data_IF_155576448227
#
_entry.id   IF_155576448227
#
_cell.length_a   1.000
_cell.length_b   1.000
_cell.length_c   1.000
_cell.angle_alpha   90.00
_cell.angle_beta   90.00
_cell.angle_gamma   90.00
#
_symmetry.space_group_name_H-M   'P 1'
#
loop_
_entity.id
_entity.type
_entity.pdbx_description
1 polymer ?
#
# COMPACT_ATOMS: atom_id res chain seq x y z
N UNK A 1 -8.21 -17.35 20.10
CA UNK A 1 -9.63 -16.67 19.48
C UNK A 1 -9.19 -15.40 19.38
N UNK A 2 -9.44 -14.92 18.17
CA UNK A 2 -9.44 -13.27 17.60
C UNK A 2 -9.69 -12.33 18.32
N UNK A 3 -9.31 -11.67 19.49
CA UNK A 3 -9.52 -10.98 20.68
C UNK A 3 -9.18 -9.58 20.09
N UNK A 4 -9.69 -8.48 19.13
CA UNK A 4 -9.31 -7.68 19.14
C UNK A 4 -9.58 -6.98 17.68
N UNK A 5 -10.92 -5.72 17.91
CA UNK A 5 -11.35 -5.03 16.40
C UNK A 5 -10.20 -4.70 15.62
N UNK A 6 -8.95 -4.80 15.65
CA UNK A 6 -8.08 -4.18 15.23
C UNK A 6 -7.28 -5.47 14.04
N UNK A 7 -6.88 -5.72 13.16
CA UNK A 7 -6.14 -6.84 12.79
C UNK A 7 -4.82 -6.13 12.32
N UNK A 8 -3.75 -6.36 12.68
CA UNK A 8 -2.19 -5.79 12.11
C UNK A 8 -1.74 -6.35 11.25
N UNK A 9 -1.20 -5.76 10.07
CA UNK A 9 -0.78 -6.22 9.07
C UNK A 9 0.67 -7.24 9.10
N UNK A 10 0.81 -8.08 8.70
CA UNK A 10 2.10 -8.96 8.89
C UNK A 10 3.29 -8.22 8.13
N UNK A 11 4.61 -8.03 9.03
CA UNK A 11 5.19 -7.48 8.50
C UNK A 11 5.66 -7.97 6.87
N UNK A 12 5.52 -9.32 6.93
CA UNK A 12 5.93 -9.68 5.30
C UNK A 12 4.41 -9.59 4.03
N UNK A 13 3.37 -9.06 4.63
CA UNK A 13 2.88 -8.36 3.97
C UNK A 13 2.38 -7.05 3.49
N UNK A 14 3.61 -6.47 4.22
CA UNK A 14 3.18 -4.73 4.14
C UNK A 14 4.00 -4.99 2.63
N UNK A 15 3.43 -3.85 1.78
CA UNK A 15 3.15 -3.80 0.40
C UNK A 15 2.45 -1.98 0.09
N UNK A 16 3.30 -1.39 -1.04
CA UNK A 16 2.46 -0.29 -1.78
C UNK A 16 1.74 -0.51 -2.57
N UNK A 17 0.60 -0.49 -3.30
CA UNK A 17 0.33 -0.31 -4.53
C UNK A 17 0.33 0.80 -5.59
N UNK A 18 1.58 -0.10 -6.59
CA UNK A 18 1.50 1.34 -7.55
C UNK A 18 0.37 1.16 -8.75
N UNK A 19 -0.40 0.30 -9.25
CA UNK A 19 -1.44 -0.03 -9.93
C UNK A 19 -1.81 -1.44 -9.63
N UNK A 20 -3.25 -1.33 -9.74
CA UNK A 20 -4.36 -2.05 -9.16
C UNK A 20 -4.88 -2.70 -10.77
N UNK A 21 -4.64 -3.30 -11.71
CA UNK A 21 -5.16 -4.03 -13.06
C UNK A 21 -6.82 -4.25 -12.91
N UNK A 22 -7.03 -4.92 -11.73
CA UNK A 22 -8.42 -5.16 -11.60
C UNK A 22 -8.63 -5.97 -10.45
N UNK A 23 -10.11 -6.01 -10.18
CA UNK A 23 -10.47 -6.69 -8.57
C UNK A 23 -11.83 -6.97 -9.25
N UNK A 24 -12.06 -8.06 -7.74
CA UNK A 24 -13.33 -8.69 -7.77
C UNK A 24 -13.81 -9.43 -9.29
N UNK A 25 -12.65 -9.72 -9.64
CA UNK A 25 -13.13 -11.12 -11.07
C UNK A 25 -12.99 -12.17 -10.77
N UNK A 26 -13.13 -13.01 -11.52
CA UNK A 26 -13.30 -14.68 -11.30
C UNK A 26 -11.77 -14.92 -11.68
N UNK A 27 -11.01 -16.04 -10.68
CA UNK A 27 -9.89 -16.25 -10.85
C UNK A 27 -9.21 -16.64 -12.64
N UNK A 28 -9.96 -17.48 -13.37
CA UNK A 28 -9.84 -17.66 -14.60
C UNK A 28 -9.49 -15.80 -15.72
N UNK A 29 -10.71 -15.19 -15.16
CA UNK A 29 -10.20 -13.64 -15.87
C UNK A 29 -8.85 -13.27 -15.29
N UNK A 30 -8.73 -13.64 -13.94
CA UNK A 30 -7.15 -12.93 -13.51
C UNK A 30 -6.09 -13.39 -13.84
N UNK A 31 -6.00 -14.65 -14.19
CA UNK A 31 -4.71 -15.72 -14.80
C UNK A 31 -4.87 -15.99 -16.57
N UNK A 32 -5.42 -15.38 -17.05
CA UNK A 32 -5.47 -14.84 -18.50
C UNK A 32 -4.89 -13.84 -18.50
N UNK A 33 -5.72 -12.73 -17.81
CA UNK A 33 -4.64 -10.98 -17.71
C UNK A 33 -3.25 -11.21 -17.33
N UNK A 34 -2.73 -11.83 -15.98
CA UNK A 34 -1.11 -12.50 -15.87
C UNK A 34 -1.12 -13.25 -16.97
N UNK A 35 -1.18 -14.35 -17.33
CA UNK A 35 -0.37 -14.62 -18.70
C UNK A 35 -0.64 -13.62 -19.79
N UNK A 36 -1.42 -13.11 -20.04
CA UNK A 36 -0.98 -11.92 -20.88
C UNK A 36 0.55 -11.15 -20.54
N UNK A 37 0.30 -10.42 -19.78
CA UNK A 37 1.10 -9.56 -19.71
C UNK A 37 2.67 -10.22 -19.59
N UNK A 38 2.39 -11.80 -19.12
CA UNK A 38 3.87 -12.57 -18.80
C UNK A 38 4.23 -12.88 -20.44
N UNK A 39 3.33 -13.02 -21.17
CA UNK A 39 3.42 -13.75 -22.98
C UNK A 39 3.70 -12.53 -23.80
N UNK A 40 3.09 -11.46 -23.75
CA UNK A 40 2.94 -10.29 -24.76
C UNK A 40 3.00 -8.57 -24.36
N UNK A 41 3.11 -8.51 -22.68
CA UNK A 41 3.55 -7.09 -22.69
C UNK A 41 5.27 -7.18 -22.22
N UNK A 42 5.88 -6.29 -22.09
CA UNK A 42 7.17 -6.16 -21.63
C UNK A 42 7.74 -6.31 -20.11
N UNK A 43 6.67 -7.44 -19.57
CA UNK A 43 7.04 -7.78 -18.50
C UNK A 43 8.30 -6.85 -17.41
N UNK A 44 9.17 -7.37 -18.20
CA UNK A 44 10.04 -6.99 -17.17
C UNK A 44 10.73 -5.44 -17.45
N UNK A 45 10.21 -4.89 -18.53
CA UNK A 45 10.26 -3.46 -18.32
C UNK A 45 9.13 -3.01 -17.85
N UNK A 46 8.21 -3.47 -17.12
CA UNK A 46 7.22 -3.23 -16.01
C UNK A 46 8.07 -3.60 -14.28
N UNK A 47 8.54 -4.41 -14.57
CA UNK A 47 8.80 -4.84 -13.27
C UNK A 47 10.09 -4.04 -12.42
N UNK A 48 10.86 -4.09 -13.86
CA UNK A 48 12.72 -3.08 -13.53
C UNK A 48 12.14 -2.01 -13.86
N UNK A 49 10.84 -1.34 -14.08
CA UNK A 49 10.77 0.34 -14.69
C UNK A 49 11.96 1.01 -13.78
N UNK A 50 11.86 0.90 -12.41
CA UNK A 50 12.26 1.29 -11.11
C UNK A 50 13.87 1.88 -11.19
N UNK A 51 14.34 0.69 -12.22
CA UNK A 51 16.04 0.68 -12.75
C UNK A 51 16.09 2.14 -13.07
N UNK A 52 15.49 2.40 -14.05
CA UNK A 52 15.71 3.89 -14.55
C UNK A 52 14.70 5.06 -14.18
N UNK A 53 13.96 4.43 -13.68
CA UNK A 53 12.65 5.89 -13.09
C UNK A 53 12.24 5.33 -11.48
N UNK A 54 13.65 6.94 -10.67
CA UNK A 54 13.55 6.70 -9.16
C UNK A 54 12.36 7.15 -8.36
N UNK A 55 11.73 6.94 -8.04
CA UNK A 55 10.31 8.03 -7.23
C UNK A 55 10.91 7.82 -5.84
N UNK A 56 11.04 8.86 -5.40
CA UNK A 56 11.18 9.14 -3.71
C UNK A 56 9.76 9.59 -3.06
N UNK A 57 9.92 9.09 -1.80
CA UNK A 57 9.32 8.95 -1.35
C UNK A 57 9.44 9.40 0.15
N UNK A 58 8.62 10.32 0.77
CA UNK A 58 9.32 11.44 2.42
C UNK A 58 8.03 11.61 3.34
N UNK A 59 8.47 12.09 3.94
CA UNK A 59 7.19 12.71 5.14
C UNK A 59 6.26 11.63 5.32
N UNK A 60 6.75 10.41 6.21
CA UNK A 60 5.85 9.72 6.20
C UNK A 60 4.99 9.88 7.22
N UNK A 61 3.57 9.79 6.94
CA UNK A 61 2.52 9.96 8.01
C UNK A 61 1.44 8.62 8.54
N UNK A 62 1.07 8.48 9.68
CA UNK A 62 0.35 7.89 9.57
C UNK A 62 -1.31 8.58 10.15
N UNK A 63 -1.90 7.78 8.88
CA UNK A 63 -3.22 7.95 8.72
C UNK A 63 -4.38 7.15 9.08
N UNK A 64 -5.44 7.59 9.64
CA UNK A 64 -6.57 6.28 9.41
C UNK A 64 -8.03 6.92 8.82
N UNK A 65 -8.72 5.76 8.78
CA UNK A 65 -9.97 6.13 8.00
C UNK A 65 -10.88 5.02 9.11
N UNK A 66 -12.40 4.87 8.66
CA UNK A 66 -13.21 3.98 9.81
C UNK A 66 -12.91 2.37 9.00
N UNK A 67 -12.12 2.28 8.13
CA UNK A 67 -11.88 0.95 7.86
C UNK A 67 -10.46 0.29 7.95
N UNK A 68 -9.00 1.59 7.99
CA UNK A 68 -7.63 0.89 8.26
C UNK A 68 -7.30 2.50 8.87
N UNK A 69 -6.20 1.70 8.86
CA UNK A 69 -4.70 2.16 9.17
C UNK A 69 -3.95 2.45 8.61
N UNK A 70 -2.73 3.82 7.98
CA UNK A 70 -2.13 3.67 6.75
C UNK A 70 -0.95 3.87 7.16
N UNK A 71 -0.11 3.67 6.72
CA UNK A 71 1.68 4.76 6.93
C UNK A 71 1.55 5.46 5.07
N UNK A 72 1.28 6.86 5.08
CA UNK A 72 1.40 7.45 4.06
C UNK A 72 2.66 8.48 3.79
N UNK A 73 2.77 8.80 2.61
CA UNK A 73 4.18 9.21 2.11
C UNK A 73 3.72 10.37 0.87
N UNK A 74 4.78 11.25 0.85
CA UNK A 74 4.47 12.46 0.16
C UNK A 74 5.50 12.42 -0.84
N UNK A 75 5.22 12.50 -2.41
CA UNK A 75 6.25 12.46 -3.38
C UNK A 75 7.32 13.47 -2.98
N UNK A 76 8.40 12.75 -3.02
CA UNK A 76 10.09 14.45 -3.26
C UNK A 76 9.19 15.56 -4.84
N UNK A 77 9.26 16.75 -4.16
CA UNK A 77 9.15 17.71 -5.36
C UNK A 77 9.96 17.68 -6.42
N UNK A 78 11.40 17.32 -6.47
CA UNK A 78 12.08 17.17 -7.21
C UNK A 78 11.88 16.00 -8.60
N UNK A 79 12.03 16.46 -9.48
CA UNK A 79 12.55 15.83 -10.52
C UNK A 79 11.44 14.33 -10.48
N UNK A 80 12.01 12.77 -10.69
CA UNK A 80 10.66 12.03 -11.18
C UNK A 80 9.95 11.66 -9.99
N UNK A 81 8.53 11.82 -10.00
CA UNK A 81 7.48 12.34 -9.11
C UNK A 81 7.31 10.72 -9.01
N UNK A 82 6.00 9.71 -7.73
CA UNK A 82 5.55 8.86 -7.67
C UNK A 82 4.58 8.79 -8.51
N UNK A 83 3.94 10.29 -8.77
CA UNK A 83 3.16 10.05 -9.90
C UNK A 83 3.07 10.24 -11.20
N UNK A 84 4.57 10.25 -11.55
CA UNK A 84 5.13 9.93 -12.71
C UNK A 84 5.04 7.97 -12.98
N UNK A 85 5.50 8.14 -12.19
CA UNK A 85 5.44 6.26 -12.13
C UNK A 85 4.13 5.33 -12.14
N UNK A 86 2.73 5.99 -11.10
CA UNK A 86 1.73 5.38 -11.65
C UNK A 86 1.15 5.71 -12.87
N UNK A 87 1.59 6.87 -13.76
CA UNK A 87 0.92 7.09 -14.65
C UNK A 87 1.96 6.41 -15.81
N UNK A 88 3.04 6.02 -15.69
CA UNK A 88 3.71 6.03 -16.65
C UNK A 88 3.76 4.15 -16.85
N UNK A 89 3.21 3.41 -15.25
CA UNK A 89 2.85 2.13 -15.06
C UNK A 89 1.27 1.70 -15.87
N UNK A 90 0.59 3.04 -15.86
CA UNK A 90 -0.66 2.51 -16.11
C UNK A 90 -0.53 2.88 -17.81
N UNK A 91 0.30 3.67 -18.40
CA UNK A 91 0.38 3.65 -19.82
C UNK A 91 0.76 2.45 -20.06
N UNK A 92 1.94 2.08 -19.81
CA UNK A 92 2.45 0.68 -20.46
C UNK A 92 1.71 -0.39 -20.62
N UNK A 93 0.92 -0.67 -19.45
CA UNK A 93 0.04 -1.64 -19.48
C UNK A 93 -1.44 -1.63 -20.09
N UNK A 94 -1.71 -0.42 -20.07
CA UNK A 94 -2.44 0.52 -21.20
C UNK A 94 -2.16 -0.02 -22.70
N UNK A 95 -1.44 0.68 -22.81
CA UNK A 95 -0.95 0.61 -24.40
C UNK A 95 -0.50 -0.73 -24.88
N UNK A 96 -0.37 -1.72 -23.80
CA UNK A 96 0.34 -3.55 -24.08
C UNK A 96 -1.71 -4.07 -24.30
N UNK A 97 -2.56 -3.50 -24.30
CA UNK A 97 -3.75 -3.55 -24.57
C UNK A 97 -4.39 -4.29 -23.53
N UNK A 98 -3.63 -4.07 -22.13
CA UNK A 98 -4.75 -4.83 -20.47
C UNK A 98 -5.82 -3.50 -20.51
N UNK A 99 -7.05 -4.27 -20.25
CA UNK A 99 -7.98 -3.13 -19.75
C UNK A 99 -7.64 -3.09 -18.03
N UNK A 100 -7.40 -1.92 -17.65
CA UNK A 100 -7.60 -1.81 -16.02
C UNK A 100 -9.06 -1.01 -15.80
N UNK A 101 -8.97 -2.02 -14.82
CA UNK A 101 -10.42 -2.26 -14.10
C UNK A 101 -10.24 -1.67 -12.56
N UNK A 102 -9.28 -0.30 -12.28
CA UNK A 102 -8.69 -0.22 -10.47
C UNK A 102 -10.23 0.10 -10.10
N UNK A 103 -10.32 -0.41 -8.58
CA UNK A 103 -11.39 0.59 -7.49
C UNK A 103 -10.89 1.69 -7.37
N UNK A 104 -9.38 1.62 -7.52
CA UNK A 104 -8.73 3.37 -6.34
C UNK A 104 -8.23 3.68 -7.52
N UNK A 105 -8.70 5.17 -8.06
CA UNK A 105 -8.17 5.87 -9.15
C UNK A 105 -7.41 6.55 -8.38
N UNK A 106 -7.41 7.73 -7.04
CA UNK A 106 -6.84 8.54 -6.28
C UNK A 106 -5.13 7.76 -5.65
N UNK A 107 -4.19 8.29 -6.50
CA UNK A 107 -3.07 8.36 -6.24
C UNK A 107 -2.42 8.59 -4.57
N UNK A 108 -2.42 7.69 -3.56
CA UNK A 108 -1.90 7.63 -2.11
C UNK A 108 -0.84 6.91 -2.64
N UNK A 109 0.59 6.90 -2.14
CA UNK A 109 1.63 6.32 -1.89
C UNK A 109 1.55 6.00 -0.27
N UNK A 110 1.18 4.42 -0.04
CA UNK A 110 0.60 4.53 1.06
C UNK A 110 0.65 3.07 1.40
N UNK A 111 1.10 2.52 2.65
CA UNK A 111 1.10 1.37 3.35
C UNK A 111 0.18 0.94 4.26
N UNK A 112 -1.09 -0.28 4.17
CA UNK A 112 -1.70 -0.22 4.72
C UNK A 112 -1.25 -0.92 6.18
N UNK A 113 -1.26 -0.33 7.16
CA UNK A 113 -0.79 -1.18 8.65
C UNK A 113 -1.38 -2.03 9.36
N UNK A 114 -2.70 -1.64 9.58
CA UNK A 114 -3.78 -2.11 10.29
C UNK A 114 -5.26 -1.63 9.68
N UNK A 115 -6.54 -3.01 9.89
CA UNK A 115 -7.81 -2.51 9.64
C UNK A 115 -8.52 -2.56 10.66
N UNK A 116 -9.65 -2.40 10.42
CA UNK A 116 -10.93 -2.25 11.67
C UNK A 116 -11.16 -3.40 11.39
N UNK A 117 -11.60 -4.56 12.63
CA UNK A 117 -12.38 -5.92 11.96
C UNK A 117 -13.82 -5.54 12.75
N UNK A 118 -14.85 -5.41 12.41
CA UNK A 118 -16.20 -5.40 12.89
C UNK A 118 -16.47 -6.88 13.53
N UNK A 119 -16.67 -7.25 14.71
CA UNK A 119 -16.70 -8.21 15.38
C UNK A 119 -18.48 -8.97 14.15
N UNK A 120 -18.41 -9.69 13.56
CA UNK A 120 -19.54 -10.27 12.78
C UNK A 120 -20.36 -10.84 14.35
N UNK A 121 -21.90 -9.99 14.16
CA UNK A 121 -22.56 -10.65 14.82
C UNK A 121 -22.60 -10.23 16.46
N UNK A 122 -22.79 -9.52 16.90
CA UNK A 122 -23.26 -8.98 18.17
C UNK A 122 -23.73 -7.21 18.20
N UNK A 123 -25.03 -6.95 18.27
CA UNK A 123 -25.71 -5.78 18.20
C UNK A 123 -24.79 -5.13 19.87
N UNK A 124 -24.64 -4.18 19.70
CA UNK A 124 -23.90 -3.82 21.76
C UNK A 124 -24.30 -2.64 22.57
N UNK A 125 -24.73 -3.09 23.44
CA UNK A 125 -25.29 -2.05 24.20
C UNK A 125 -24.15 -0.77 24.28
N UNK A 126 -25.38 0.67 24.91
CA UNK A 126 -24.25 1.49 25.05
C UNK A 126 -23.20 1.83 26.48
N UNK A 127 -23.33 0.92 27.02
CA UNK A 127 -21.96 0.89 27.80
C UNK A 127 -20.49 0.12 27.33
N UNK A 128 -20.90 -0.77 26.00
CA UNK A 128 -19.84 -0.63 25.31
C UNK A 128 -19.46 0.12 24.38
N UNK A 129 -20.26 1.04 23.77
CA UNK A 129 -19.78 2.25 22.76
C UNK A 129 -18.92 3.63 23.90
N UNK A 130 -19.02 3.82 25.25
CA UNK A 130 -18.25 4.76 25.65
C UNK A 130 -16.82 3.68 26.42
N UNK A 131 -16.79 2.51 26.58
CA UNK A 131 -15.18 1.52 26.60
C UNK A 131 -14.65 1.57 24.94
N UNK A 132 -15.59 1.62 24.15
CA UNK A 132 -14.98 1.65 22.58
C UNK A 132 -14.48 3.10 22.20
N UNK A 133 -15.30 4.26 22.81
CA UNK A 133 -14.73 5.55 22.59
C UNK A 133 -13.32 6.01 22.98
N UNK A 134 -13.11 5.62 24.35
CA UNK A 134 -12.01 5.14 25.19
C UNK A 134 -11.20 4.63 24.78
N UNK A 135 -11.08 3.52 24.60
CA UNK A 135 -10.53 3.18 23.49
C UNK A 135 -9.86 3.52 21.86
N UNK A 136 -10.67 4.16 21.25
CA UNK A 136 -10.65 4.93 19.95
C UNK A 136 -9.89 5.90 20.58
N UNK A 137 -9.67 6.64 21.07
CA UNK A 137 -9.31 7.94 21.75
C UNK A 137 -7.68 7.89 22.10
N UNK A 138 -7.67 6.95 22.46
CA UNK A 138 -5.99 5.67 23.03
C UNK A 138 -5.50 5.82 21.69
N UNK A 139 -6.09 5.37 20.90
CA UNK A 139 -5.76 4.68 19.38
C UNK A 139 -4.83 6.14 18.79
N UNK A 140 -6.08 7.21 18.94
CA UNK A 140 -5.93 8.23 17.77
C UNK A 140 -5.03 9.33 18.51
N UNK A 141 -4.63 9.78 20.18
CA UNK A 141 -3.61 9.76 20.89
C UNK A 141 -2.39 9.45 20.50
N UNK A 142 -2.29 8.18 20.65
CA UNK A 142 -1.07 7.53 20.07
C UNK A 142 -0.82 8.18 18.63
N UNK A 143 -1.56 7.99 17.86
CA UNK A 143 -1.33 7.86 16.21
C UNK A 143 -0.59 9.55 16.08
N UNK A 144 -1.75 10.33 17.00
CA UNK A 144 -1.08 11.88 17.00
C UNK A 144 0.53 12.03 17.23
N UNK A 145 0.70 11.18 18.53
CA UNK A 145 1.60 10.97 19.47
C UNK A 145 3.16 10.71 18.14
N UNK A 146 2.82 9.83 17.24
CA UNK A 146 3.40 9.21 16.50
C UNK A 146 4.09 10.18 15.07
N UNK A 147 2.64 10.95 14.97
CA UNK A 147 2.94 11.78 14.10
C UNK A 147 3.46 12.98 14.11
N UNK A 148 3.44 13.56 15.81
CA UNK A 148 4.22 14.91 15.87
C UNK A 148 6.08 14.27 16.23
N UNK A 149 6.21 13.43 16.28
CA UNK A 149 7.78 13.07 15.79
C UNK A 149 7.97 12.96 14.06
N UNK A 150 7.35 12.35 13.22
CA UNK A 150 7.37 12.26 11.82
C UNK A 150 7.47 13.56 11.11
N UNK A 151 6.49 14.35 11.59
CA UNK A 151 6.20 15.80 11.48
C UNK A 151 7.51 16.79 11.84
N UNK A 152 8.46 15.91 12.98
CA UNK A 152 9.37 16.60 13.60
C UNK A 152 10.88 16.49 12.93
N UNK A 153 12.09 17.03 13.07
CA UNK A 153 13.18 16.86 12.80
C UNK A 153 14.03 16.13 13.65
N UNK A 154 13.45 15.34 14.98
CA UNK A 154 13.68 14.98 15.82
C UNK A 154 13.25 13.59 15.85
N UNK A 155 14.31 12.56 15.16
CA UNK A 155 13.64 11.03 14.92
C UNK A 155 14.19 10.12 16.41
N UNK A 156 14.34 10.52 17.27
CA UNK A 156 15.33 9.77 18.31
C UNK A 156 14.71 8.65 18.59
N UNK A 157 13.61 8.47 18.46
CA UNK A 157 12.43 7.47 18.95
C UNK A 157 12.75 6.21 17.16
N UNK A 158 12.99 6.72 16.47
CA UNK A 158 12.48 6.15 14.96
C UNK A 158 14.44 6.05 14.73
N UNK A 159 15.00 6.57 15.08
CA UNK A 159 16.91 6.69 14.61
C UNK A 159 17.20 8.06 13.51
N UNK A 160 17.05 7.62 12.42
CA UNK A 160 17.55 9.12 11.54
C UNK A 160 16.17 9.54 10.91
N UNK A 161 16.05 10.83 10.54
CA UNK A 161 15.04 11.03 9.73
C UNK A 161 15.20 10.85 8.00
N UNK A 162 16.41 10.38 7.94
CA UNK A 162 16.80 9.54 6.20
C UNK A 162 15.97 8.60 6.21
N UNK A 163 15.66 7.69 7.09
CA UNK A 163 14.36 6.34 7.32
C UNK A 163 13.44 6.46 7.30
N UNK A 164 13.12 7.82 6.95
CA UNK A 164 11.10 8.23 6.64
C UNK A 164 11.09 8.58 5.05
N UNK A 165 12.50 8.16 4.00
CA UNK A 165 12.76 8.58 2.88
C UNK A 165 12.60 6.89 2.70
N UNK A 166 11.56 6.67 1.29
CA UNK A 166 11.71 5.41 0.70
C UNK A 166 12.01 5.65 -0.60
N UNK A 167 13.05 5.13 -1.46
CA UNK A 167 13.18 5.05 -2.87
C UNK A 167 12.69 3.53 -3.36
N UNK A 168 11.48 4.24 -4.38
CA UNK A 168 10.45 2.99 -4.91
C UNK A 168 11.62 2.16 -5.63
N UNK A 169 11.26 1.06 -5.72
CA UNK A 169 12.56 -0.21 -6.29
C UNK A 169 13.94 -0.69 -5.51
N UNK A 170 14.34 0.32 -4.24
CA UNK A 170 15.59 0.21 -4.08
C UNK A 170 16.32 -0.87 -3.76
N UNK A 171 15.56 -1.60 -2.88
CA UNK A 171 15.49 -3.56 -2.09
C UNK A 171 15.39 -4.16 -3.32
N UNK A 172 14.33 -4.08 -3.70
CA UNK A 172 13.45 -5.07 -5.01
C UNK A 172 12.52 -4.29 -5.63
N UNK A 173 12.33 -4.75 -7.54
CA UNK A 173 11.81 -3.78 -7.67
C UNK A 173 10.13 -4.14 -7.75
N UNK A 174 9.46 -3.66 -9.03
CA UNK A 174 8.19 -3.73 -8.65
C UNK A 174 7.40 -5.51 -8.99
N UNK A 175 6.35 -5.72 -8.09
CA UNK A 175 6.07 -7.34 -8.21
C UNK A 175 4.49 -6.74 -8.96
N UNK A 176 4.65 -8.13 -9.59
CA UNK A 176 3.11 -8.34 -10.39
C UNK A 176 2.52 -9.59 -9.09
N UNK A 177 1.72 -9.14 -8.75
CA UNK A 177 0.84 -10.36 -7.53
C UNK A 177 -0.46 -10.61 -8.22
N UNK A 178 -1.21 -11.40 -7.87
CA UNK A 178 -2.60 -11.86 -8.80
C UNK A 178 -2.80 -12.77 -7.03
N UNK A 179 -4.66 -12.99 -7.21
CA UNK A 179 -5.19 -13.43 -6.37
C UNK A 179 -5.68 -12.48 -5.18
N UNK A 180 -5.30 -12.96 -3.90
CA UNK A 180 -6.04 -12.25 -2.55
C UNK A 180 -4.80 -11.20 -2.28
N UNK A 181 -4.09 -10.28 -3.07
CA UNK A 181 -3.18 -9.49 -3.07
C UNK A 181 -3.44 -8.06 -1.74
N UNK A 182 -5.21 -7.76 -2.33
CA UNK A 182 -5.41 -6.34 -1.20
C UNK A 182 -5.13 -6.67 0.41
N UNK A 183 -4.39 -7.81 0.72
CA UNK A 183 -3.96 -7.91 2.19
C UNK A 183 -2.07 -8.48 2.42
N UNK A 184 -1.86 -8.32 0.74
CA UNK A 184 -0.43 -8.67 1.04
C UNK A 184 -0.18 -10.19 0.90
N UNK A 185 -1.28 -10.45 0.81
CA UNK A 185 -0.94 -12.10 0.25
C UNK A 185 -1.15 -12.03 -1.51
N UNK A 186 -1.82 -13.79 -1.71
CA UNK A 186 -1.96 -13.51 -3.13
C UNK A 186 -0.02 -13.78 -3.63
N UNK A 187 -0.22 -14.58 -5.39
CA UNK A 187 1.01 -15.68 -5.87
C UNK A 187 1.71 -14.61 -6.58
N UNK A 188 2.96 -14.21 -5.81
CA UNK A 188 3.88 -14.18 -6.32
C UNK A 188 4.19 -14.04 -7.86
N UNK A 189 3.61 -13.59 -9.11
CA UNK A 189 3.76 -14.08 -10.76
C UNK A 189 5.24 -13.60 -11.12
N UNK A 190 5.87 -12.58 -10.55
CA UNK A 190 7.01 -11.84 -11.22
C UNK A 190 7.64 -10.87 -9.87
N UNK A 191 9.15 -10.65 -9.93
CA UNK A 191 9.51 -9.53 -9.28
C UNK A 191 10.75 -8.93 -10.09
N UNK A 192 10.88 -7.64 -9.99
CA UNK A 192 12.05 -6.91 -10.61
C UNK A 192 12.78 -6.95 -10.13
N UNK A 193 13.68 -5.94 -10.40
CA UNK A 193 14.97 -6.04 -9.59
C UNK A 193 15.54 -4.66 -8.95
N UNK A 194 15.99 -4.73 -7.68
CA UNK A 194 16.03 -3.98 -7.40
C UNK A 194 17.59 -3.43 -7.43
N UNK A 195 17.86 -1.94 -6.94
CA UNK A 195 19.25 -1.20 -7.14
C UNK A 195 19.90 -0.68 -5.93
#
# INVERSE_FOLDING_TARGET
MTGSGLWLAPMKNLHMTTLEIMSARREAEVDEVATFLQTKAPLRGIVDYTLAHRARLIRPIVSFDASAIALGFLPAEEGYSYHHLRRDLYDVVSHAGCQIGARYTVPSAHVTIARFVVPVGEGRRAEIAELLSQRVARVIDKIEDINCVLRSDDWERFGSPARGEWVVGQEKGLELIKGRSWYGEGDRVVIGEGF
#
